data_IF_338004746551
#
_entry.id   IF_338004746551
#
_cell.length_a   1.000
_cell.length_b   1.000
_cell.length_c   1.000
_cell.angle_alpha   90.00
_cell.angle_beta   90.00
_cell.angle_gamma   90.00
#
_symmetry.space_group_name_H-M   'P 1'
#
loop_
_entity.id
_entity.type
_entity.pdbx_description
1 polymer ?
#
# COMPACT_ATOMS: atom_id res chain seq x y z
N UNK A 1 20.69 12.17 10.84
CA UNK A 1 20.99 13.50 10.79
C UNK A 1 21.98 13.84 11.69
N UNK A 2 21.98 13.15 13.22
CA UNK A 2 22.14 13.80 14.66
C UNK A 2 24.07 13.34 14.40
N UNK A 3 24.16 12.09 13.94
CA UNK A 3 25.42 11.14 13.82
C UNK A 3 26.24 12.33 12.97
N UNK A 4 25.31 13.30 11.74
CA UNK A 4 26.01 14.36 10.73
C UNK A 4 25.77 15.32 11.39
N UNK A 5 25.99 15.85 12.72
CA UNK A 5 26.17 17.35 13.34
C UNK A 5 24.87 18.02 12.84
N UNK A 6 24.16 17.49 12.34
CA UNK A 6 22.57 18.19 12.00
C UNK A 6 21.39 17.71 12.67
N UNK A 7 20.22 18.09 12.57
CA UNK A 7 19.07 18.07 13.36
C UNK A 7 17.85 17.95 12.53
N UNK A 8 16.80 16.78 12.37
CA UNK A 8 15.19 17.58 11.74
C UNK A 8 14.78 18.17 12.88
N UNK A 9 13.66 19.43 12.12
CA UNK A 9 13.04 20.31 12.83
C UNK A 9 11.19 20.06 12.31
N UNK A 10 10.88 19.99 13.49
CA UNK A 10 9.59 19.53 13.46
C UNK A 10 8.30 21.09 13.10
N UNK A 11 7.20 21.05 12.50
CA UNK A 11 6.28 22.28 12.81
C UNK A 11 4.74 21.61 12.10
N UNK A 12 4.14 22.02 12.53
CA UNK A 12 2.83 21.91 11.90
C UNK A 12 2.11 23.02 12.05
N UNK A 13 1.11 23.31 10.54
CA UNK A 13 0.53 23.97 10.08
C UNK A 13 0.20 23.89 7.99
N UNK A 14 -0.50 24.91 7.41
CA UNK A 14 0.07 24.68 6.22
C UNK A 14 1.32 25.15 5.82
N UNK A 15 1.18 24.31 4.75
CA UNK A 15 2.93 23.87 4.26
C UNK A 15 3.78 25.19 3.91
N UNK A 16 2.59 26.06 3.20
CA UNK A 16 3.63 27.19 2.40
C UNK A 16 3.67 28.62 4.10
N UNK A 17 2.79 28.65 4.74
CA UNK A 17 2.97 29.29 5.84
C UNK A 17 4.21 29.27 6.87
N UNK A 18 4.40 28.17 7.20
CA UNK A 18 5.20 27.57 7.80
C UNK A 18 6.79 27.42 7.60
N UNK A 19 6.61 27.22 6.19
CA UNK A 19 7.97 27.12 5.20
C UNK A 19 8.53 28.95 5.39
N UNK A 20 7.53 29.59 5.00
CA UNK A 20 7.90 31.36 4.92
C UNK A 20 7.94 31.71 6.17
N UNK A 21 8.01 31.70 6.89
CA UNK A 21 8.74 31.72 8.89
C UNK A 21 9.60 30.68 8.97
N UNK A 22 9.73 29.62 8.34
CA UNK A 22 11.42 29.28 8.68
C UNK A 22 12.11 29.64 7.39
N UNK A 23 11.86 30.10 6.43
CA UNK A 23 12.99 30.93 5.24
C UNK A 23 13.27 32.15 6.01
N UNK A 24 12.28 32.94 6.83
CA UNK A 24 12.98 34.31 7.51
C UNK A 24 13.72 33.61 9.04
N UNK A 25 13.34 32.86 9.68
CA UNK A 25 14.38 32.53 10.42
C UNK A 25 15.37 31.92 10.08
N UNK A 26 15.65 31.11 9.52
CA UNK A 26 16.59 30.82 9.32
C UNK A 26 17.83 31.61 8.02
N UNK A 27 16.94 32.38 6.90
CA UNK A 27 17.94 32.96 6.04
C UNK A 27 17.89 32.48 5.41
N UNK A 28 17.76 31.75 4.45
CA UNK A 28 17.61 30.70 4.09
C UNK A 28 16.90 30.93 2.67
N UNK A 29 18.67 30.98 1.38
CA UNK A 29 18.08 31.52 -0.16
C UNK A 29 18.16 30.23 -0.91
N UNK A 30 17.45 29.02 -0.27
CA UNK A 30 16.75 28.16 -1.14
C UNK A 30 16.30 27.10 -0.24
N UNK A 31 15.06 26.24 -0.92
CA UNK A 31 14.03 25.37 -0.61
C UNK A 31 14.27 23.99 -1.76
N UNK A 32 14.76 23.02 -0.81
CA UNK A 32 14.73 21.98 -1.87
C UNK A 32 14.01 20.62 -1.08
N UNK A 33 13.34 19.83 -2.56
CA UNK A 33 12.41 18.91 -1.96
C UNK A 33 12.09 17.26 -2.77
N UNK A 34 11.47 16.56 -2.38
CA UNK A 34 11.86 15.33 -3.43
C UNK A 34 10.22 15.37 -4.34
N UNK A 35 10.04 14.80 -4.49
CA UNK A 35 8.84 14.93 -5.41
C UNK A 35 7.75 14.19 -5.10
N UNK A 36 6.34 14.34 -5.27
CA UNK A 36 5.48 13.74 -5.01
C UNK A 36 4.55 13.93 -5.60
N UNK A 37 3.40 12.86 -6.16
CA UNK A 37 2.87 12.87 -7.27
C UNK A 37 1.18 12.27 -6.98
N UNK A 38 0.98 12.56 -6.22
CA UNK A 38 -0.67 12.43 -6.26
C UNK A 38 -0.82 14.03 -5.82
N UNK A 39 -2.56 14.02 -6.44
CA UNK A 39 -2.85 15.53 -6.72
C UNK A 39 -2.85 16.40 -5.75
N UNK A 40 -3.01 15.92 -4.52
CA UNK A 40 -3.08 17.08 -3.15
C UNK A 40 -1.37 17.60 -3.29
N UNK A 41 -0.89 16.97 -3.34
CA UNK A 41 0.68 16.72 -3.02
C UNK A 41 1.13 17.72 -4.25
N UNK A 42 0.32 17.31 -5.17
CA UNK A 42 1.22 18.43 -6.76
C UNK A 42 0.59 19.88 -6.52
N UNK A 43 -0.60 20.05 -5.91
CA UNK A 43 -1.30 21.62 -5.62
C UNK A 43 -0.43 22.00 -4.61
N UNK A 44 -0.28 21.37 -3.48
CA UNK A 44 0.66 21.73 -2.67
C UNK A 44 1.93 22.42 -3.10
N UNK A 45 2.27 21.86 -3.42
CA UNK A 45 4.03 21.86 -4.37
C UNK A 45 3.91 23.02 -5.23
N UNK A 46 3.03 22.84 -5.82
CA UNK A 46 2.92 24.05 -7.13
C UNK A 46 3.03 25.31 -6.54
N UNK A 47 1.97 25.45 -5.22
CA UNK A 47 1.85 26.51 -4.41
C UNK A 47 2.68 26.81 -3.80
N UNK A 48 3.38 25.99 -3.03
CA UNK A 48 4.61 26.66 -2.26
C UNK A 48 5.99 26.79 -3.45
N UNK A 49 6.09 26.22 -4.22
CA UNK A 49 6.92 26.65 -5.70
C UNK A 49 6.76 27.97 -5.66
N UNK A 50 5.29 28.07 -6.48
CA UNK A 50 5.47 30.08 -6.79
C UNK A 50 5.93 30.77 -5.81
N UNK A 51 5.32 30.61 -5.11
CA UNK A 51 5.11 31.79 -3.38
C UNK A 51 6.33 32.29 -3.03
N UNK A 52 7.67 30.84 -2.81
CA UNK A 52 9.08 31.16 -2.42
C UNK A 52 9.65 31.82 -3.84
N UNK A 53 9.73 31.26 -5.19
CA UNK A 53 9.68 31.98 -6.09
C UNK A 53 9.65 33.39 -6.43
N UNK A 54 8.56 34.20 -5.94
CA UNK A 54 7.91 35.25 -5.92
C UNK A 54 8.78 36.51 -4.95
N UNK A 55 9.42 35.46 -4.33
CA UNK A 55 10.24 36.05 -3.11
C UNK A 55 11.49 35.83 -3.16
N UNK A 56 11.73 35.30 -4.25
CA UNK A 56 13.47 34.93 -4.81
C UNK A 56 14.02 34.51 -4.09
N UNK A 57 13.21 33.18 -3.88
CA UNK A 57 14.27 31.91 -2.81
C UNK A 57 14.43 30.74 -3.98
N UNK A 58 14.98 30.27 -4.19
CA UNK A 58 15.08 29.25 -4.89
C UNK A 58 14.34 28.27 -4.48
N UNK A 59 13.62 27.46 -5.54
CA UNK A 59 12.37 26.42 -5.10
C UNK A 59 12.85 25.28 -6.32
N UNK A 60 13.14 24.05 -5.88
CA UNK A 60 13.75 23.26 -6.60
C UNK A 60 13.25 21.32 -6.09
N UNK A 61 12.68 21.09 -6.87
CA UNK A 61 11.92 19.43 -6.38
C UNK A 61 12.63 18.90 -7.34
N UNK A 62 13.28 17.30 -6.87
CA UNK A 62 13.79 16.33 -7.48
C UNK A 62 12.75 14.82 -7.85
N UNK A 63 13.32 14.00 -8.31
CA UNK A 63 12.64 13.06 -8.63
C UNK A 63 13.26 11.64 -7.60
N UNK A 64 13.03 10.44 -7.47
CA UNK A 64 13.26 9.87 -6.73
C UNK A 64 12.41 8.43 -5.79
N UNK A 65 11.62 8.89 -5.47
CA UNK A 65 10.18 8.29 -5.02
C UNK A 65 9.50 7.16 -6.40
N UNK A 66 9.86 7.71 -7.56
CA UNK A 66 9.83 6.95 -8.77
C UNK A 66 11.09 6.62 -9.66
N UNK A 67 11.21 5.76 -10.32
CA UNK A 67 12.35 5.35 -11.22
C UNK A 67 11.77 5.70 -12.43
N UNK A 68 10.74 5.34 -12.62
CA UNK A 68 10.03 6.58 -14.64
C UNK A 68 9.50 7.66 -13.63
N UNK A 69 9.77 8.90 -14.11
CA UNK A 69 9.11 10.14 -14.20
C UNK A 69 7.76 9.47 -15.18
N UNK A 70 6.47 9.97 -15.10
CA UNK A 70 4.87 9.54 -15.22
C UNK A 70 4.95 9.97 -16.64
N UNK A 71 5.13 11.45 -17.08
CA UNK A 71 4.97 11.89 -18.16
C UNK A 71 6.66 11.58 -19.62
N UNK A 72 7.33 10.83 -19.06
CA UNK A 72 8.03 10.35 -19.56
C UNK A 72 8.11 9.00 -20.12
N UNK A 73 7.43 8.06 -19.81
CA UNK A 73 6.58 6.57 -20.46
C UNK A 73 5.76 6.87 -21.20
N UNK A 74 5.63 7.00 -22.72
CA UNK A 74 4.72 6.62 -23.67
C UNK A 74 4.91 5.89 -24.37
N UNK A 75 3.17 5.58 -25.44
CA UNK A 75 3.16 4.56 -25.97
C UNK A 75 4.09 4.80 -27.19
N UNK A 76 4.16 3.80 -28.31
CA UNK A 76 4.88 4.56 -29.67
C UNK A 76 4.05 4.98 -30.84
N UNK A 77 2.49 5.25 -30.08
CA UNK A 77 1.14 5.83 -31.18
C UNK A 77 0.91 7.42 -30.16
N UNK A 78 2.16 7.71 -29.55
CA UNK A 78 1.86 8.75 -28.31
C UNK A 78 0.85 8.23 -27.36
N UNK A 79 0.38 9.31 -25.99
CA UNK A 79 -0.30 9.10 -25.09
C UNK A 79 0.14 7.60 -24.00
N UNK A 80 -0.50 7.56 -22.72
CA UNK A 80 -0.13 6.87 -22.17
C UNK A 80 -0.75 5.53 -21.85
N UNK A 81 0.36 4.50 -21.00
CA UNK A 81 -0.36 3.10 -20.92
C UNK A 81 -1.29 2.73 -19.59
N UNK A 82 -2.28 1.82 -20.31
CA UNK A 82 -3.12 1.68 -19.92
C UNK A 82 -3.37 -0.15 -19.26
N UNK A 83 -2.47 -0.71 -19.77
CA UNK A 83 -1.62 -2.33 -19.52
C UNK A 83 -0.51 -2.08 -18.88
N UNK A 84 -0.66 -3.36 -18.27
CA UNK A 84 0.65 -3.24 -17.27
C UNK A 84 1.87 -3.85 -18.13
N UNK A 85 1.81 -5.03 -18.98
CA UNK A 85 2.66 -6.40 -19.61
C UNK A 85 3.40 -4.92 -21.15
N UNK A 86 2.79 -4.31 -21.38
CA UNK A 86 3.32 -3.22 -22.86
C UNK A 86 4.05 -1.75 -21.71
N UNK A 87 3.54 -1.52 -20.34
CA UNK A 87 4.34 -0.78 -19.53
C UNK A 87 5.95 -1.67 -19.53
N UNK A 88 5.88 -2.83 -18.80
CA UNK A 88 7.07 -3.28 -18.28
C UNK A 88 7.80 -3.26 -19.47
N UNK A 89 7.51 -4.25 -20.40
CA UNK A 89 8.08 -4.47 -21.87
C UNK A 89 8.76 -2.80 -22.25
N UNK A 90 8.63 -2.09 -22.08
CA UNK A 90 8.91 -0.86 -22.02
C UNK A 90 9.70 -0.60 -21.40
N UNK A 91 9.85 -0.30 -20.29
CA UNK A 91 10.74 0.15 -19.23
C UNK A 91 10.99 -0.80 -18.50
N UNK A 92 11.52 -2.32 -18.74
CA UNK A 92 12.63 -2.84 -18.32
C UNK A 92 13.43 -2.95 -18.83
N UNK A 93 13.93 -2.14 -19.79
CA UNK A 93 15.32 -2.16 -20.50
C UNK A 93 15.89 -0.52 -20.35
N UNK A 94 14.75 0.33 -19.83
CA UNK A 94 15.52 1.97 -19.85
C UNK A 94 16.52 1.59 -18.69
N UNK A 95 17.41 2.55 -19.13
CA UNK A 95 18.47 2.42 -18.00
C UNK A 95 17.87 3.81 -16.73
N UNK A 96 17.91 2.91 -15.45
CA UNK A 96 17.55 3.13 -14.14
C UNK A 96 19.18 4.43 -13.46
N UNK A 97 18.85 5.22 -12.97
CA UNK A 97 19.69 6.00 -12.61
C UNK A 97 20.47 5.45 -11.56
N UNK A 98 22.05 5.13 -11.15
CA UNK A 98 22.61 4.66 -10.26
C UNK A 98 22.05 5.39 -8.57
N UNK A 99 21.90 4.62 -7.55
CA UNK A 99 21.63 5.53 -6.66
C UNK A 99 22.82 6.30 -6.06
N UNK A 100 22.77 7.65 -5.60
CA UNK A 100 23.70 8.15 -4.72
C UNK A 100 23.78 8.10 -3.61
N UNK A 101 25.47 7.98 -3.26
CA UNK A 101 26.25 7.90 -2.00
C UNK A 101 25.25 9.04 -0.77
N UNK A 102 25.53 8.39 0.16
CA UNK A 102 24.94 8.79 0.90
C UNK A 102 25.95 10.42 1.43
N UNK A 103 25.31 11.57 2.01
CA UNK A 103 26.43 12.96 2.35
C UNK A 103 27.04 12.20 3.59
N UNK A 104 28.66 12.83 3.47
CA UNK A 104 29.33 12.49 4.16
C UNK A 104 29.67 13.70 5.51
N UNK A 105 29.11 14.83 4.80
CA UNK A 105 28.92 15.62 6.29
C UNK A 105 27.56 16.45 5.35
N UNK A 106 27.29 17.54 7.03
CA UNK A 106 25.80 18.03 6.69
C UNK A 106 26.31 19.76 7.33
N UNK A 107 26.17 20.35 6.62
CA UNK A 107 26.64 21.49 7.31
C UNK A 107 25.12 22.29 8.19
N UNK A 108 25.40 22.40 9.52
CA UNK A 108 24.29 23.03 10.42
C UNK A 108 24.39 24.32 10.48
N UNK A 109 23.55 24.81 10.67
CA UNK A 109 23.34 26.49 11.26
C UNK A 109 23.97 26.32 12.26
N UNK A 110 23.94 27.80 12.43
CA UNK A 110 25.38 28.27 14.03
C UNK A 110 23.79 28.92 14.95
N UNK A 111 22.65 29.21 14.66
CA UNK A 111 21.60 29.00 15.06
C UNK A 111 20.57 28.39 14.24
N UNK A 112 19.78 27.50 15.48
CA UNK A 112 18.95 26.81 14.75
C UNK A 112 17.42 27.11 15.17
N UNK A 113 16.82 27.22 13.90
CA UNK A 113 15.30 27.51 14.23
C UNK A 113 14.47 26.59 15.61
N UNK A 114 13.37 27.22 15.63
CA UNK A 114 12.54 26.52 16.74
C UNK A 114 11.95 24.88 16.14
N UNK A 115 11.40 24.22 17.17
CA UNK A 115 11.08 22.78 16.32
C UNK A 115 10.03 22.21 17.62
N UNK A 116 9.12 22.50 17.12
CA UNK A 116 8.20 21.10 17.77
C UNK A 116 8.35 20.02 18.51
N UNK A 117 7.97 19.25 19.40
CA UNK A 117 8.38 17.91 20.16
C UNK A 117 7.32 17.20 19.55
N UNK A 118 8.01 16.80 18.45
CA UNK A 118 7.28 15.27 17.78
C UNK A 118 6.51 14.38 18.69
N UNK A 119 6.55 13.90 20.32
CA UNK A 119 5.86 13.48 20.91
C UNK A 119 4.77 14.25 21.24
N UNK A 120 4.37 15.51 21.31
CA UNK A 120 3.42 16.59 21.68
C UNK A 120 2.26 16.41 20.48
N UNK A 121 2.57 16.17 19.26
CA UNK A 121 1.72 15.33 17.93
C UNK A 121 0.56 14.50 18.35
N UNK A 122 0.55 13.62 19.37
CA UNK A 122 0.40 12.33 19.87
C UNK A 122 -0.52 11.50 18.30
N UNK A 123 0.93 11.33 17.25
CA UNK A 123 0.58 10.99 16.53
C UNK A 123 -0.51 9.16 16.03
N UNK A 124 -0.33 8.88 17.27
CA UNK A 124 -1.32 7.05 18.22
C UNK A 124 -2.13 7.21 18.29
N UNK A 125 -2.73 8.30 19.10
CA UNK A 125 -3.73 8.61 19.89
C UNK A 125 -4.93 7.82 19.26
N UNK A 126 -5.20 7.90 18.00
CA UNK A 126 -6.78 7.72 17.42
C UNK A 126 -6.19 6.06 17.41
N UNK A 127 -5.03 5.35 17.17
CA UNK A 127 -5.13 4.00 17.53
C UNK A 127 -5.01 3.23 18.82
N UNK A 128 -5.51 4.16 19.73
CA UNK A 128 -5.87 3.66 21.27
C UNK A 128 -5.56 2.37 21.24
N UNK A 129 -6.33 1.28 21.67
CA UNK A 129 -5.69 0.01 22.11
C UNK A 129 -4.61 -0.80 21.05
N UNK A 130 -5.12 -0.33 19.76
CA UNK A 130 -4.08 -1.18 18.55
C UNK A 130 -2.87 -0.69 18.66
N UNK A 131 -2.60 0.57 19.01
CA UNK A 131 -0.91 1.19 18.93
C UNK A 131 -0.04 -0.01 19.69
N UNK A 132 -0.11 -0.50 21.02
CA UNK A 132 0.76 -1.64 21.46
C UNK A 132 0.37 -2.93 20.69
N UNK A 133 -0.29 -3.45 20.33
CA UNK A 133 -0.80 -4.31 19.14
C UNK A 133 -0.10 -4.40 17.89
N UNK A 134 -0.14 -3.28 17.20
CA UNK A 134 0.58 -3.30 15.83
C UNK A 134 2.03 -2.54 16.07
N UNK A 135 2.32 -2.18 16.81
CA UNK A 135 3.93 -1.70 17.21
C UNK A 135 5.14 -2.63 16.70
N UNK A 136 5.16 -3.72 17.30
CA UNK A 136 6.07 -4.95 17.18
C UNK A 136 6.11 -5.18 15.91
N UNK A 137 5.05 -5.13 15.18
CA UNK A 137 4.95 -5.59 14.00
C UNK A 137 5.60 -4.05 12.88
N UNK A 138 5.66 -3.35 13.22
CA UNK A 138 6.37 -2.42 12.16
C UNK A 138 7.89 -2.18 12.60
N UNK A 139 8.26 -1.89 11.04
CA UNK A 139 9.36 -1.82 10.84
C UNK A 139 10.14 -0.76 9.76
N UNK A 140 10.87 0.43 10.97
CA UNK A 140 10.77 1.31 10.29
C UNK A 140 12.50 1.89 10.18
N UNK A 141 12.52 2.61 9.72
CA UNK A 141 13.80 3.04 9.16
C UNK A 141 15.08 2.58 8.08
N UNK A 142 15.45 3.77 7.85
CA UNK A 142 16.61 3.10 6.51
C UNK A 142 17.08 2.41 6.96
N UNK A 143 17.82 1.99 8.12
CA UNK A 143 18.84 0.98 7.83
C UNK A 143 18.18 -0.39 8.15
N UNK A 144 16.77 -0.37 8.65
CA UNK A 144 15.60 -1.58 9.10
C UNK A 144 15.52 -2.12 7.25
N UNK A 145 15.18 -0.80 6.69
CA UNK A 145 14.89 -0.86 4.88
C UNK A 145 16.11 -1.99 4.58
N UNK A 146 17.02 -1.49 4.19
CA UNK A 146 18.69 -1.55 4.11
C UNK A 146 18.71 -3.87 4.44
N UNK A 147 18.37 -3.67 5.79
CA UNK A 147 18.74 -5.17 6.00
C UNK A 147 17.69 -5.93 5.20
N UNK A 148 16.32 -5.09 5.13
CA UNK A 148 15.70 -6.36 4.54
C UNK A 148 15.71 -6.64 2.91
N UNK A 149 16.32 -5.38 2.52
CA UNK A 149 16.47 -5.79 1.41
C UNK A 149 17.41 -6.88 0.76
N UNK A 150 18.58 -6.39 1.88
CA UNK A 150 19.64 -7.29 1.63
C UNK A 150 19.34 -8.73 2.03
N UNK A 151 19.16 -8.93 3.19
CA UNK A 151 18.17 -10.46 3.64
C UNK A 151 17.04 -10.85 2.26
N UNK A 152 16.56 -10.23 1.99
CA UNK A 152 15.36 -10.74 0.23
C UNK A 152 16.55 -10.93 -0.28
N UNK A 153 17.40 -10.31 -1.00
CA UNK A 153 18.34 -10.43 -2.36
C UNK A 153 18.89 -11.85 -1.70
N UNK A 154 19.69 -11.53 -0.67
CA UNK A 154 20.53 -12.97 -0.08
C UNK A 154 19.73 -14.45 0.05
N UNK A 155 18.71 -14.53 0.53
CA UNK A 155 18.29 -15.44 0.88
C UNK A 155 16.95 -16.09 0.36
N UNK A 156 15.69 -15.27 -0.46
CA UNK A 156 14.58 -14.96 -0.66
C UNK A 156 14.33 -15.29 -2.11
N UNK A 157 14.75 -13.92 -2.82
CA UNK A 157 14.89 -13.79 -4.29
C UNK A 157 14.83 -14.98 -5.13
N UNK A 158 15.68 -15.67 -5.02
CA UNK A 158 15.70 -16.74 -5.50
C UNK A 158 14.80 -18.06 -5.71
N UNK A 159 13.84 -17.93 -5.17
CA UNK A 159 12.70 -18.83 -4.60
C UNK A 159 11.34 -17.93 -4.60
N UNK A 160 11.88 -16.69 -4.92
CA UNK A 160 10.82 -15.76 -4.39
C UNK A 160 9.29 -16.30 -6.10
N UNK A 161 9.49 -16.82 -7.11
CA UNK A 161 8.24 -17.17 -7.30
C UNK A 161 7.52 -18.34 -6.81
N UNK A 162 8.01 -19.05 -6.31
CA UNK A 162 7.12 -20.13 -5.37
C UNK A 162 6.71 -19.71 -4.45
N UNK A 163 7.53 -19.25 -3.40
CA UNK A 163 7.12 -18.47 -2.14
C UNK A 163 5.88 -17.44 -2.20
N UNK A 164 6.13 -16.29 -3.34
CA UNK A 164 5.36 -15.13 -3.03
C UNK A 164 3.74 -15.46 -3.07
N UNK A 165 3.26 -16.48 -3.30
CA UNK A 165 1.86 -16.77 -3.70
C UNK A 165 1.04 -17.37 -1.75
N UNK A 166 2.09 -17.72 -0.91
CA UNK A 166 2.21 -18.26 0.20
C UNK A 166 2.29 -17.76 1.28
N UNK A 167 0.80 -17.22 1.94
CA UNK A 167 0.68 -16.00 2.93
C UNK A 167 1.53 -16.59 4.56
N UNK A 168 1.38 -17.79 4.60
CA UNK A 168 1.72 -18.81 5.88
C UNK A 168 3.46 -18.34 5.44
N UNK A 169 4.29 -18.28 4.30
CA UNK A 169 5.24 -18.40 4.63
C UNK A 169 6.00 -17.17 4.08
N UNK A 170 7.32 -16.65 4.91
CA UNK A 170 7.65 -14.96 4.98
C UNK A 170 8.48 -15.03 3.63
N UNK A 171 8.38 -14.82 2.51
CA UNK A 171 8.91 -15.20 1.26
C UNK A 171 9.22 -13.86 0.28
N UNK A 172 8.31 -12.79 0.51
CA UNK A 172 8.25 -11.38 0.09
C UNK A 172 9.26 -10.66 1.00
N UNK A 173 9.86 -9.88 0.35
CA UNK A 173 10.26 -8.57 0.79
C UNK A 173 10.30 -7.64 1.96
N UNK A 174 8.76 -7.91 2.16
CA UNK A 174 8.53 -6.85 3.31
C UNK A 174 8.87 -4.80 3.04
N UNK A 175 9.17 -4.38 1.80
CA UNK A 175 9.68 -3.79 1.77
C UNK A 175 8.24 -2.56 1.50
N UNK A 176 7.22 -2.66 1.86
CA UNK A 176 6.02 -1.76 0.76
C UNK A 176 5.94 -0.59 2.12
N UNK A 177 5.77 -0.94 2.99
CA UNK A 177 6.07 0.49 3.78
C UNK A 177 7.34 1.37 3.71
N UNK A 178 8.38 0.50 3.50
CA UNK A 178 9.84 1.30 3.71
C UNK A 178 9.71 2.21 2.03
N UNK A 179 8.92 2.03 1.33
CA UNK A 179 9.15 2.13 -0.29
C UNK A 179 7.91 3.32 -0.15
N UNK A 180 6.92 3.22 1.09
CA UNK A 180 5.61 4.53 0.71
C UNK A 180 5.90 5.63 1.53
N UNK A 181 6.88 4.98 2.56
CA UNK A 181 7.82 6.28 2.89
C UNK A 181 8.90 6.81 2.62
N UNK A 182 9.47 6.23 2.10
CA UNK A 182 10.74 6.62 1.29
C UNK A 182 12.01 6.48 1.90
N UNK A 183 11.66 5.52 2.85
CA UNK A 183 12.95 4.98 3.57
C UNK A 183 13.79 4.30 2.86
N UNK A 184 13.21 3.74 1.71
CA UNK A 184 14.32 3.20 1.05
C UNK A 184 13.74 3.25 -0.83
N UNK A 185 14.94 3.50 -1.53
CA UNK A 185 14.38 4.78 -3.41
C UNK A 185 13.85 3.05 -3.49
N UNK A 186 13.40 3.06 -4.87
CA UNK A 186 13.39 2.47 -5.91
C UNK A 186 13.99 2.00 -6.53
N UNK A 187 14.71 2.94 -7.06
CA UNK A 187 16.52 2.86 -7.38
C UNK A 187 17.34 1.89 -6.42
N UNK A 188 17.38 1.63 -5.64
CA UNK A 188 18.38 1.18 -4.63
C UNK A 188 18.18 -0.50 -4.78
N UNK A 189 16.52 -0.88 -4.89
CA UNK A 189 15.63 -2.05 -5.28
C UNK A 189 15.93 -2.72 -6.45
N UNK A 190 15.45 -2.13 -7.32
CA UNK A 190 16.00 -2.28 -8.70
C UNK A 190 17.57 -2.61 -9.20
N UNK A 191 18.84 -1.96 -8.58
CA UNK A 191 19.97 -2.38 -8.44
C UNK A 191 20.03 -3.65 -8.24
N UNK A 192 20.23 -3.60 -6.94
CA UNK A 192 19.98 -4.75 -5.89
C UNK A 192 18.95 -6.19 -6.92
N UNK A 193 18.31 -6.16 -7.22
CA UNK A 193 17.34 -7.13 -8.10
C UNK A 193 17.90 -7.34 -9.12
N UNK A 194 18.71 -6.52 -10.32
CA UNK A 194 19.35 -6.54 -11.73
C UNK A 194 20.36 -7.08 -11.37
N UNK A 195 21.12 -7.16 -9.79
CA UNK A 195 22.50 -7.62 -9.94
C UNK A 195 22.19 -9.32 -9.54
N UNK A 196 21.48 -9.38 -8.59
CA UNK A 196 20.86 -10.75 -8.44
C UNK A 196 20.38 -11.87 -10.03
N UNK A 197 20.13 -10.97 -10.09
CA UNK A 197 19.27 -11.61 -11.67
C UNK A 197 20.62 -11.68 -13.09
N UNK A 198 21.43 -10.99 -13.29
CA UNK A 198 22.52 -11.37 -13.54
C UNK A 198 23.51 -12.15 -12.84
N UNK A 199 23.90 -12.47 -11.74
CA UNK A 199 24.16 -13.45 -11.19
C UNK A 199 23.42 -14.89 -10.91
N UNK A 200 22.36 -14.91 -11.87
CA UNK A 200 21.27 -16.19 -12.23
C UNK A 200 20.63 -16.54 -10.54
N UNK A 201 20.32 -15.54 -10.19
CA UNK A 201 18.94 -15.67 -9.45
C UNK A 201 17.81 -15.07 -10.31
N UNK A 202 17.22 -16.27 -10.96
CA UNK A 202 16.02 -15.58 -11.97
C UNK A 202 14.58 -15.11 -11.05
N UNK A 203 14.58 -15.73 -9.81
CA UNK A 203 13.42 -14.79 -9.50
C UNK A 203 13.61 -13.61 -9.21
N UNK A 204 14.33 -12.85 -9.24
CA UNK A 204 14.71 -11.54 -9.16
C UNK A 204 14.31 -10.79 -10.39
N UNK A 205 13.88 -11.14 -11.74
CA UNK A 205 12.96 -10.84 -13.04
C UNK A 205 11.53 -10.45 -11.75
N UNK A 206 11.17 -11.50 -11.12
CA UNK A 206 9.59 -11.31 -10.76
C UNK A 206 9.34 -10.46 -9.65
N UNK A 207 10.75 -10.16 -8.91
CA UNK A 207 10.73 -8.83 -7.85
C UNK A 207 10.60 -7.57 -8.74
N UNK A 208 11.27 -7.48 -9.90
CA UNK A 208 11.43 -6.43 -10.74
C UNK A 208 10.33 -5.63 -11.34
N UNK A 209 8.92 -7.08 -11.35
CA UNK A 209 7.92 -6.65 -12.06
C UNK A 209 7.06 -5.90 -11.34
N UNK A 210 7.14 -6.73 -9.90
CA UNK A 210 6.43 -5.86 -8.61
C UNK A 210 7.11 -4.33 -8.41
N UNK A 211 8.45 -4.26 -8.36
CA UNK A 211 8.35 -2.92 -8.24
C UNK A 211 7.55 -1.83 -9.36
N UNK A 212 7.98 -2.28 -10.55
CA UNK A 212 7.06 -2.17 -11.83
C UNK A 212 5.57 -1.83 -11.83
N UNK A 213 5.21 -2.74 -10.95
CA UNK A 213 3.75 -2.58 -10.74
C UNK A 213 3.80 -1.11 -9.79
N UNK A 214 4.39 -0.97 -9.32
CA UNK A 214 4.18 0.73 -8.20
C UNK A 214 4.39 1.31 -9.36
N UNK A 215 5.42 1.76 -10.12
CA UNK A 215 5.63 2.71 -10.79
C UNK A 215 4.37 2.85 -11.97
N UNK A 216 3.64 1.47 -12.49
CA UNK A 216 2.02 1.62 -13.36
C UNK A 216 1.40 2.15 -12.85
N UNK A 217 1.09 1.94 -11.36
CA UNK A 217 0.17 2.73 -10.47
C UNK A 217 0.24 4.12 -10.66
N UNK A 218 1.50 4.51 -10.36
CA UNK A 218 1.47 5.84 -10.49
C UNK A 218 1.77 6.81 -11.59
N UNK A 219 1.77 5.80 -12.77
CA UNK A 219 1.89 6.14 -13.89
C UNK A 219 0.36 6.44 -14.14
N UNK A 220 -0.39 5.41 -14.02
CA UNK A 220 -1.62 5.76 -14.10
C UNK A 220 -2.76 6.69 -13.21
N UNK A 221 -2.14 7.42 -12.05
CA UNK A 221 -2.51 8.20 -11.31
C UNK A 221 -2.29 9.42 -11.89
N UNK A 222 -1.56 9.62 -12.32
CA UNK A 222 -0.60 11.24 -12.74
C UNK A 222 -1.44 11.07 -14.16
N UNK A 223 -2.10 10.39 -15.01
CA UNK A 223 -2.44 10.49 -16.49
C UNK A 223 -3.85 10.20 -16.23
N UNK A 224 -4.15 9.70 -15.51
CA UNK A 224 -6.10 9.49 -14.48
C UNK A 224 -6.07 9.99 -13.68
N UNK A 225 -6.06 10.80 -12.20
CA UNK A 225 -5.84 11.50 -11.43
C UNK A 225 -7.42 10.96 -10.70
N UNK A 226 -8.83 10.78 -11.13
CA UNK A 226 -9.91 10.11 -10.64
C UNK A 226 -9.78 9.43 -10.26
N UNK A 227 -8.44 7.99 -10.69
CA UNK A 227 -8.81 7.07 -10.24
C UNK A 227 -8.55 6.31 -9.01
N UNK A 228 -8.38 7.86 -8.17
CA UNK A 228 -8.14 7.80 -6.57
C UNK A 228 -9.75 7.68 -5.65
N UNK A 229 -10.58 8.14 -6.42
CA UNK A 229 -12.04 8.41 -5.92
C UNK A 229 -12.99 7.90 -6.95
N UNK A 230 -12.87 7.77 -8.11
CA UNK A 230 -13.80 7.42 -9.58
C UNK A 230 -13.81 6.38 -9.53
N UNK A 231 -14.40 5.47 -10.05
CA UNK A 231 -14.88 4.67 -11.33
C UNK A 231 -13.82 4.68 -12.63
N UNK A 232 -12.94 4.13 -12.80
CA UNK A 232 -11.52 4.34 -13.73
C UNK A 232 -12.92 3.75 -15.07
N UNK A 233 -14.02 3.06 -15.20
CA UNK A 233 -14.40 2.90 -16.45
C UNK A 233 -15.65 3.70 -16.18
N UNK A 234 -16.38 4.64 -16.42
CA UNK A 234 -17.48 5.20 -16.20
C UNK A 234 -18.85 4.67 -16.31
N UNK A 235 -19.07 3.53 -17.26
CA UNK A 235 -20.29 2.74 -16.69
C UNK A 235 -20.17 2.18 -15.66
N UNK A 236 -18.93 1.72 -14.95
CA UNK A 236 -19.39 1.04 -13.37
C UNK A 236 -19.86 2.18 -12.36
N UNK A 237 -20.47 3.21 -12.51
CA UNK A 237 -21.25 4.13 -11.50
C UNK A 237 -22.52 4.09 -11.90
N UNK A 238 -22.93 3.38 -12.52
CA UNK A 238 -24.34 2.56 -12.58
C UNK A 238 -24.65 1.43 -12.32
N UNK A 239 -23.72 0.78 -11.82
CA UNK A 239 -23.61 -0.68 -11.27
C UNK A 239 -23.99 -0.82 -10.23
N UNK A 240 -25.11 -1.69 -9.58
CA UNK A 240 -25.82 -1.37 -8.48
C UNK A 240 -25.32 -2.18 -6.95
N UNK A 241 -24.09 -1.35 -6.78
CA UNK A 241 -23.07 -1.52 -5.86
C UNK A 241 -23.90 -1.12 -4.12
N UNK A 242 -24.27 -2.02 -3.25
CA UNK A 242 -24.17 -1.60 -2.16
C UNK A 242 -22.84 -0.56 -1.41
N UNK A 243 -23.59 0.59 -1.48
CA UNK A 243 -22.88 2.04 -0.90
C UNK A 243 -22.96 1.72 0.56
N UNK A 244 -23.38 0.98 1.57
CA UNK A 244 -23.53 1.57 3.11
C UNK A 244 -22.56 0.44 3.97
N UNK A 245 -21.23 1.50 4.26
CA UNK A 245 -19.94 0.93 4.85
C UNK A 245 -20.51 0.44 6.39
N UNK A 246 -21.64 0.71 6.90
CA UNK A 246 -22.29 0.08 7.82
C UNK A 246 -23.23 -1.49 7.82
N UNK A 247 -23.32 -1.41 6.71
CA UNK A 247 -24.06 -3.16 6.51
C UNK A 247 -23.67 -4.49 7.24
N UNK A 248 -24.43 -4.72 7.88
CA UNK A 248 -23.81 -6.24 8.43
C UNK A 248 -22.78 -6.87 7.89
N UNK A 249 -22.91 -7.16 6.17
CA UNK A 249 -21.75 -7.81 5.83
C UNK A 249 -20.28 -6.99 5.37
N UNK A 250 -20.43 -6.08 5.63
CA UNK A 250 -18.94 -5.28 5.30
C UNK A 250 -18.69 -4.86 6.47
N UNK A 251 -19.54 -5.02 7.98
CA UNK A 251 -19.12 -4.99 9.40
C UNK A 251 -18.67 -6.39 9.51
N UNK A 252 -18.85 -7.57 9.02
CA UNK A 252 -18.09 -8.94 8.79
C UNK A 252 -16.90 -9.06 8.52
N UNK A 253 -16.54 -7.95 7.54
CA UNK A 253 -15.53 -8.33 6.41
C UNK A 253 -14.54 -7.44 7.58
N UNK A 254 -15.27 -6.32 8.23
CA UNK A 254 -13.98 -5.18 8.02
C UNK A 254 -13.30 -5.83 9.66
N UNK A 255 -14.06 -6.68 10.18
CA UNK A 255 -13.56 -7.63 11.18
C UNK A 255 -13.19 -9.06 11.07
N UNK A 256 -13.11 -9.35 10.03
CA UNK A 256 -12.99 -10.93 9.87
C UNK A 256 -13.70 -11.90 10.51
N UNK A 257 -15.00 -11.49 10.38
CA UNK A 257 -16.23 -12.02 10.61
C UNK A 257 -17.27 -12.98 9.94
N UNK A 258 -16.78 -13.05 8.73
CA UNK A 258 -17.51 -13.41 7.61
C UNK A 258 -18.03 -14.74 7.51
N UNK A 259 -17.16 -15.66 7.91
CA UNK A 259 -17.55 -17.26 7.78
C UNK A 259 -16.64 -17.58 6.91
N UNK A 260 -16.09 -16.93 6.39
CA UNK A 260 -14.86 -17.50 5.11
C UNK A 260 -13.57 -17.44 5.46
N UNK A 261 -13.08 -18.51 6.17
CA UNK A 261 -11.63 -18.31 6.98
C UNK A 261 -10.20 -18.05 5.89
N UNK A 262 -10.63 -17.68 4.58
CA UNK A 262 -9.15 -16.91 4.12
C UNK A 262 -9.68 -15.30 4.30
N UNK A 263 -10.48 -14.92 3.87
CA UNK A 263 -10.68 -13.75 4.13
C UNK A 263 -11.01 -13.07 5.69
N UNK A 264 -11.45 -14.06 6.57
CA UNK A 264 -11.08 -13.71 7.82
C UNK A 264 -9.89 -13.74 8.79
N UNK A 265 -8.85 -14.46 8.13
CA UNK A 265 -7.81 -14.47 8.33
C UNK A 265 -6.62 -13.48 7.65
N UNK A 266 -7.30 -12.84 6.47
CA UNK A 266 -6.40 -11.95 5.87
C UNK A 266 -6.66 -10.76 6.86
N UNK A 267 -8.35 -10.27 6.99
CA UNK A 267 -8.64 -9.20 7.58
C UNK A 267 -7.83 -8.82 9.25
N UNK A 268 -7.92 -9.82 9.44
CA UNK A 268 -7.24 -10.06 11.20
C UNK A 268 -6.14 -9.72 10.89
N UNK A 269 -5.13 -10.48 9.84
CA UNK A 269 -3.88 -9.89 9.30
C UNK A 269 -3.72 -8.56 9.24
N UNK A 270 -4.44 -7.71 8.76
CA UNK A 270 -4.32 -6.41 8.73
C UNK A 270 -4.90 -5.92 9.72
N UNK A 271 -5.40 -6.16 10.50
CA UNK A 271 -5.82 -5.08 11.09
C UNK A 271 -4.62 -5.22 12.77
N UNK A 272 -3.41 -6.39 12.91
CA UNK A 272 -3.23 -6.60 14.16
C UNK A 272 -1.65 -6.05 13.62
N UNK A 273 -1.17 -6.64 12.21
CA UNK A 273 0.15 -5.96 11.81
C UNK A 273 0.14 -4.66 11.16
N UNK A 274 -1.13 -4.36 11.23
CA UNK A 274 -1.04 -3.17 10.05
C UNK A 274 -0.83 -3.50 8.46
N UNK A 275 -0.73 -4.96 8.01
CA UNK A 275 0.22 -5.43 6.68
C UNK A 275 -1.08 -6.85 6.39
N UNK A 276 -0.95 -6.74 4.97
CA UNK A 276 -1.88 -8.00 4.44
C UNK A 276 -0.89 -8.56 3.25
N UNK A 277 -0.64 -9.70 3.07
CA UNK A 277 0.00 -10.35 2.33
C UNK A 277 -1.14 -10.20 0.96
N UNK A 278 0.09 -9.92 0.12
CA UNK A 278 -1.16 -9.56 -1.53
C UNK A 278 -1.72 -10.53 -1.89
N UNK A 279 -1.55 -11.65 -1.84
CA UNK A 279 -2.69 -12.65 -2.16
C UNK A 279 -3.91 -12.66 -1.52
N UNK A 280 -3.57 -12.39 -0.09
CA UNK A 280 -4.91 -11.94 0.55
C UNK A 280 -5.95 -10.55 0.55
N UNK A 281 -4.67 -9.38 0.28
CA UNK A 281 -5.34 -8.11 -0.68
C UNK A 281 -6.64 -8.46 -1.66
N UNK A 282 -5.92 -9.28 -2.52
CA UNK A 282 -6.69 -9.60 -3.52
C UNK A 282 -7.85 -10.66 -3.53
N UNK A 283 -8.01 -11.79 -2.21
CA UNK A 283 -9.29 -12.40 -1.79
C UNK A 283 -10.36 -11.52 -1.23
N UNK A 284 -9.79 -10.57 -0.19
CA UNK A 284 -10.06 -10.12 0.61
C UNK A 284 -11.10 -9.00 -0.28
N UNK A 285 -10.56 -8.21 -1.45
CA UNK A 285 -11.15 -7.39 -2.57
C UNK A 285 -12.13 -7.60 -3.70
N UNK A 286 -11.97 -8.80 -4.04
CA UNK A 286 -12.32 -10.03 -4.79
C UNK A 286 -13.51 -10.27 -3.64
N UNK A 287 -13.68 -10.70 -2.63
CA UNK A 287 -15.08 -11.01 -1.80
C UNK A 287 -16.10 -9.77 -1.23
N UNK A 288 -15.07 -9.04 -1.25
CA UNK A 288 -16.23 -7.47 -1.16
C UNK A 288 -17.02 -7.07 -1.58
N UNK A 289 -16.04 -6.73 -2.98
CA UNK A 289 -16.45 -6.53 -4.90
C UNK A 289 -17.35 -7.10 -4.90
N UNK A 290 -17.43 -8.73 -5.24
CA UNK A 290 -18.05 -9.69 -5.75
C UNK A 290 -19.04 -10.02 -4.88
N UNK A 291 -18.49 -11.08 -4.10
CA UNK A 291 -19.37 -11.57 -3.22
C UNK A 291 -20.32 -10.74 -2.60
N UNK A 292 -20.17 -9.76 -1.76
CA UNK A 292 -20.74 -8.63 -1.13
C UNK A 292 -21.70 -7.84 -1.85
N UNK A 293 -21.18 -7.76 -3.51
CA UNK A 293 -21.69 -6.38 -3.80
C UNK A 293 -21.39 -5.26 -3.37
N UNK A 294 -20.49 -4.85 -2.66
CA UNK A 294 -19.83 -3.62 -1.99
C UNK A 294 -19.09 -2.65 -2.81
N UNK A 295 -18.98 -1.22 -3.00
CA UNK A 295 -18.38 -0.67 -3.63
C UNK A 295 -17.35 -0.69 -3.06
N UNK A 296 -16.07 -0.56 -4.11
CA UNK A 296 -14.65 -0.85 -3.87
C UNK A 296 -14.16 0.32 -2.86
N UNK A 297 -14.79 1.55 -2.79
CA UNK A 297 -14.11 2.73 -2.08
C UNK A 297 -14.30 2.38 -0.34
N UNK A 298 -15.46 1.76 0.09
CA UNK A 298 -15.29 0.88 1.32
C UNK A 298 -14.22 0.18 1.91
N UNK A 299 -13.60 -0.56 0.92
CA UNK A 299 -12.79 -1.70 1.34
C UNK A 299 -11.23 -0.59 1.17
N UNK A 300 -11.21 0.74 0.07
CA UNK A 300 -10.05 1.36 -0.51
C UNK A 300 -10.20 2.13 1.25
N UNK A 301 -11.11 2.88 2.01
CA UNK A 301 -11.00 3.39 3.20
C UNK A 301 -11.03 2.73 4.30
N UNK A 302 -10.95 1.82 4.53
CA UNK A 302 -10.57 0.79 5.40
C UNK A 302 -9.56 0.47 5.61
N UNK A 303 -8.59 -0.33 3.89
CA UNK A 303 -7.10 -0.09 3.77
C UNK A 303 -6.37 1.24 4.23
N UNK A 304 -7.29 2.50 3.80
CA UNK A 304 -5.82 3.49 4.57
C UNK A 304 -6.33 3.56 5.90
N UNK A 305 -6.91 3.56 6.29
CA UNK A 305 -7.15 3.51 8.06
C UNK A 305 -6.01 2.19 8.74
N UNK A 306 -5.96 1.01 8.21
CA UNK A 306 -5.08 0.37 8.65
C UNK A 306 -3.72 -0.21 7.98
N UNK A 307 -3.74 0.16 6.71
CA UNK A 307 -2.16 -0.45 6.68
C UNK A 307 -1.30 1.08 6.76
N UNK A 308 -0.24 0.37 7.37
CA UNK A 308 1.34 0.70 6.92
C UNK A 308 2.21 1.39 5.92
N UNK A 309 1.57 0.51 5.11
CA UNK A 309 2.08 0.22 4.19
C UNK A 309 1.27 1.17 2.68
N UNK A 310 0.21 2.22 3.40
CA UNK A 310 -0.79 2.89 3.10
C UNK A 310 0.07 3.90 1.40
N UNK A 311 -0.07 3.60 -0.10
CA UNK A 311 0.26 4.20 -0.94
C UNK A 311 -1.34 4.59 -1.38
N UNK A 312 -1.08 5.81 -2.18
CA UNK A 312 -2.67 6.50 -2.72
C UNK A 312 -2.71 5.62 -4.41
N UNK A 313 -1.98 5.21 -5.06
CA UNK A 313 -1.58 4.92 -6.16
C UNK A 313 -2.25 3.67 -6.13
N UNK A 314 -1.12 2.95 -5.46
CA UNK A 314 -1.08 1.46 -5.46
C UNK A 314 -2.54 0.65 -4.55
N UNK A 315 -2.97 1.67 -4.19
CA UNK A 315 -4.28 1.43 -3.01
C UNK A 315 -5.25 1.05 -4.20
N UNK A 316 -5.52 2.59 -5.09
CA UNK A 316 -6.32 2.68 -5.31
C UNK A 316 -6.57 1.83 -6.59
N UNK A 317 -6.04 1.31 -7.57
CA UNK A 317 -5.27 0.83 -8.69
C UNK A 317 -5.43 -0.47 -8.17
N UNK A 318 -5.30 -1.51 -6.68
CA UNK A 318 -5.52 -2.62 -6.49
C UNK A 318 -7.09 -3.31 -6.48
N UNK A 319 -7.78 -1.93 -6.02
CA UNK A 319 -9.44 -1.77 -5.26
C UNK A 319 -10.02 -1.78 -7.10
N UNK A 320 -9.51 -0.94 -7.54
CA UNK A 320 -10.18 -0.79 -8.60
C UNK A 320 -10.06 -1.91 -10.00
N UNK A 321 -8.29 -2.54 -9.78
CA UNK A 321 -8.30 -4.03 -10.35
C UNK A 321 -9.10 -5.09 -10.42
N UNK A 322 -9.54 -5.41 -8.53
CA UNK A 322 -10.11 -6.75 -8.19
C UNK A 322 -11.81 -6.04 -8.67
N UNK A 323 -12.56 -4.92 -8.64
CA UNK A 323 -13.93 -4.54 -8.69
C UNK A 323 -14.12 -4.56 -10.52
N UNK A 324 -12.90 -5.03 -11.57
CA UNK A 324 -13.44 -4.96 -12.81
C UNK A 324 -13.27 -3.71 -13.26
N UNK A 325 -13.72 -2.24 -13.00
CA UNK A 325 -13.80 -1.26 -12.92
C UNK A 325 -12.08 -0.29 -13.21
N UNK A 326 -11.30 -0.75 -12.85
CA UNK A 326 -9.93 -0.61 -13.16
C UNK A 326 -9.52 -0.83 -14.48
N UNK A 327 -7.95 -0.21 -14.66
CA UNK A 327 -7.37 -0.35 -15.98
C UNK A 327 -6.41 -1.71 -15.93
N UNK A 328 -6.38 -2.50 -17.03
CA UNK A 328 -5.74 -3.63 -16.77
C UNK A 328 -6.94 -4.97 -15.74
N UNK A 329 -7.78 -4.70 -15.79
CA UNK A 329 -8.82 -5.35 -14.37
C UNK A 329 -9.27 -7.02 -15.03
N UNK A 330 -8.91 -7.72 -14.20
CA UNK A 330 -9.19 -9.00 -14.56
C UNK A 330 -10.83 -8.92 -14.97
N UNK A 331 -11.38 -10.00 -15.77
CA UNK A 331 -12.71 -9.73 -16.02
C UNK A 331 -13.55 -9.90 -15.21
N UNK A 332 -14.94 -9.29 -15.29
CA UNK A 332 -15.53 -9.16 -13.75
C UNK A 332 -15.79 -10.53 -13.63
N UNK A 333 -16.41 -11.06 -14.20
CA UNK A 333 -17.09 -12.49 -14.48
C UNK A 333 -15.83 -13.79 -13.79
N UNK A 334 -14.61 -13.25 -13.66
CA UNK A 334 -13.69 -13.99 -12.96
C UNK A 334 -14.08 -14.02 -11.71
N UNK A 335 -15.14 -14.63 -10.75
CA UNK A 335 -14.83 -14.35 -8.87
C UNK A 335 -14.06 -15.33 -8.66
N UNK A 336 -13.26 -14.92 -7.49
CA UNK A 336 -12.42 -15.53 -7.17
C UNK A 336 -13.50 -16.75 -5.75
N UNK A 337 -13.69 -18.07 -6.35
CA UNK A 337 -13.97 -18.75 -4.99
C UNK A 337 -13.05 -18.68 -3.75
N UNK A 338 -13.13 -18.10 -2.84
CA UNK A 338 -12.54 -18.15 -1.24
C UNK A 338 -12.16 -19.21 -0.89
N UNK A 339 -13.00 -20.18 -1.15
CA UNK A 339 -13.00 -21.55 -0.44
C UNK A 339 -11.59 -22.25 -0.87
N UNK A 340 -11.58 -22.56 -2.46
CA UNK A 340 -10.74 -23.05 -3.64
C UNK A 340 -9.05 -22.03 -3.13
N UNK A 341 -9.20 -20.85 -3.30
CA UNK A 341 -8.25 -20.25 -2.43
C UNK A 341 -7.59 -20.99 -1.52
N UNK A 342 -8.40 -20.80 -0.44
CA UNK A 342 -7.55 -21.34 0.94
C UNK A 342 -7.67 -22.91 0.58
N UNK A 343 -7.71 -23.83 -0.29
CA UNK A 343 -7.15 -24.82 -0.21
C UNK A 343 -5.64 -24.75 -1.59
N UNK A 344 -5.70 -24.06 -2.33
CA UNK A 344 -4.64 -23.70 -2.81
C UNK A 344 -3.87 -22.82 -2.13
N UNK A 345 -3.47 -22.07 -1.43
CA UNK A 345 -2.37 -20.64 -0.88
C UNK A 345 -2.55 -21.52 0.71
N UNK A 346 -3.23 -21.74 1.29
CA UNK A 346 -2.71 -22.42 2.73
C UNK A 346 -3.39 -23.76 2.91
N UNK A 347 -2.73 -24.93 2.18
CA UNK A 347 -3.06 -26.34 2.47
C UNK A 347 -3.13 -27.01 3.36
N UNK A 348 -2.39 -26.50 4.23
CA UNK A 348 -2.07 -26.98 5.88
C UNK A 348 -2.81 -26.00 7.12
N UNK A 349 -3.70 -25.49 6.56
CA UNK A 349 -4.25 -24.20 7.31
C UNK A 349 -3.66 -22.95 8.34
N UNK A 350 -2.06 -23.06 7.73
CA UNK A 350 -0.71 -22.46 9.27
C UNK A 350 -1.37 -20.94 9.08
N UNK A 351 -2.00 -20.83 7.88
CA UNK A 351 -1.99 -19.08 7.58
C UNK A 351 -3.58 -18.84 8.80
N UNK A 352 -4.57 -19.52 8.67
CA UNK A 352 -5.83 -19.30 9.34
C UNK A 352 -5.51 -19.81 10.42
N UNK A 353 -5.00 -20.84 11.15
CA UNK A 353 -4.52 -21.08 12.54
C UNK A 353 -3.85 -19.60 13.27
N UNK A 354 -3.30 -18.84 12.31
CA UNK A 354 -2.27 -18.10 12.89
C UNK A 354 -2.82 -16.73 13.48
N UNK A 355 -3.81 -16.68 12.42
CA UNK A 355 -4.60 -15.73 12.67
C UNK A 355 -6.29 -15.87 12.98
N UNK A 356 -7.10 -16.46 13.08
CA UNK A 356 -8.12 -16.94 13.54
C UNK A 356 -8.30 -17.84 14.94
N UNK A 357 -8.73 -17.36 16.01
CA UNK A 357 -8.52 -18.33 17.12
C UNK A 357 -9.70 -19.07 17.40
N UNK A 358 -11.11 -19.05 17.08
CA UNK A 358 -12.13 -19.82 17.03
C UNK A 358 -11.92 -21.13 16.44
N UNK A 359 -11.24 -21.29 15.32
CA UNK A 359 -11.10 -22.83 14.73
C UNK A 359 -10.22 -23.23 15.38
N UNK A 360 -9.53 -22.86 16.32
CA UNK A 360 -8.72 -23.85 17.01
C UNK A 360 -8.55 -23.83 18.57
N UNK A 361 -8.42 -25.22 19.11
CA UNK A 361 -8.58 -25.71 20.13
C UNK A 361 -6.85 -24.80 21.03
N UNK A 362 -5.90 -25.09 20.64
CA UNK A 362 -4.87 -24.55 20.65
C UNK A 362 -4.18 -22.91 19.51
N UNK A 363 -5.09 -22.03 20.12
CA UNK A 363 -5.13 -21.00 19.93
C UNK A 363 -3.79 -20.08 20.26
N UNK A 364 -3.25 -19.69 18.43
CA UNK A 364 -2.03 -19.05 18.45
C UNK A 364 -2.03 -17.64 18.95
N UNK A 365 -0.65 -17.09 19.93
CA UNK A 365 -1.07 -16.13 20.71
C UNK A 365 -1.30 -14.52 19.49
N UNK A 366 -0.96 -14.79 18.60
CA UNK A 366 -1.20 -13.41 16.91
C UNK A 366 -2.79 -13.35 16.67
N UNK A 367 -3.62 -14.43 17.26
CA UNK A 367 -4.97 -14.84 16.51
C UNK A 367 -5.49 -13.94 17.82
N UNK A 368 -5.10 -14.09 19.04
CA UNK A 368 -5.50 -13.19 20.65
C UNK A 368 -5.19 -11.99 20.53
N UNK A 369 -4.31 -11.89 19.74
CA UNK A 369 -3.99 -10.12 19.55
C UNK A 369 -5.26 -9.02 19.18
N UNK A 370 -5.95 -9.76 18.07
CA UNK A 370 -6.84 -9.05 17.88
C UNK A 370 -8.38 -8.94 18.90
N UNK A 371 -8.36 -9.35 19.30
CA UNK A 371 -9.22 -9.07 20.70
C UNK A 371 -8.90 -8.20 21.78
N UNK A 372 -7.51 -7.62 21.60
CA UNK A 372 -6.53 -6.73 22.17
C UNK A 372 -6.81 -5.65 21.48
N UNK A 373 -7.02 -5.68 19.94
CA UNK A 373 -6.86 -4.58 19.20
C UNK A 373 -8.32 -4.18 18.34
N UNK A 374 -9.19 -4.58 18.52
CA UNK A 374 -10.27 -3.90 18.29
C UNK A 374 -11.62 -3.21 18.90
N UNK A 375 -12.04 -1.86 18.83
CA UNK A 375 -13.16 -1.90 19.44
C UNK A 375 -13.72 -2.35 20.61
N UNK A 376 -13.83 -2.00 21.27
CA UNK A 376 -14.77 -3.36 22.58
C UNK A 376 -16.23 -2.92 22.09
N UNK A 377 -16.93 -2.33 21.59
CA UNK A 377 -18.36 -2.06 21.28
C UNK A 377 -18.28 -3.12 20.26
N UNK A 378 -17.33 -3.93 19.61
CA UNK A 378 -18.01 -4.80 18.68
C UNK A 378 -18.23 -6.27 19.40
N UNK A 379 -17.59 -5.91 20.76
CA UNK A 379 -17.89 -7.44 21.56
C UNK A 379 -17.81 -8.80 21.32
N UNK A 380 -16.47 -9.14 20.38
CA UNK A 380 -16.08 -9.94 20.19
C UNK A 380 -15.36 -10.98 21.28
N UNK A 381 -15.35 -12.15 21.40
CA UNK A 381 -14.30 -12.89 22.19
C UNK A 381 -13.80 -14.23 21.58
N UNK A 382 -12.54 -14.25 22.21
CA UNK A 382 -11.56 -16.35 21.10
C UNK A 382 -12.77 -17.18 21.98
N UNK A 383 -13.33 -17.21 22.20
CA UNK A 383 -14.21 -18.28 22.87
C UNK A 383 -16.04 -18.10 22.20
N UNK A 384 -15.43 -16.91 21.30
CA UNK A 384 -16.69 -16.97 19.98
C UNK A 384 -17.05 -18.63 19.13
N UNK A 385 -18.08 -19.25 19.12
CA UNK A 385 -18.32 -19.79 18.00
C UNK A 385 -17.99 -19.07 16.52
N UNK A 386 -17.10 -19.53 15.54
CA UNK A 386 -16.60 -18.81 14.21
C UNK A 386 -17.96 -19.17 13.23
N UNK A 387 -18.27 -18.29 12.70
CA UNK A 387 -19.66 -17.85 12.22
C UNK A 387 -19.55 -18.65 10.77
N UNK A 388 -21.19 -19.16 10.85
CA UNK A 388 -21.55 -19.29 9.29
C UNK A 388 -21.27 -18.21 8.50
N UNK A 389 -20.99 -18.51 7.26
CA UNK A 389 -20.79 -17.41 6.17
C UNK A 389 -22.09 -16.66 6.15
N UNK A 390 -21.39 -15.29 5.91
CA UNK A 390 -22.44 -14.12 5.95
C UNK A 390 -23.37 -14.23 4.43
N UNK A 391 -22.26 -14.84 3.64
CA UNK A 391 -22.46 -14.65 1.98
C UNK A 391 -21.82 -16.17 2.05
N UNK A 392 -22.71 -17.42 1.70
CA UNK A 392 -21.61 -18.35 1.42
C UNK A 392 -21.31 -18.44 -0.77
N UNK A 393 -19.98 -18.94 -0.91
CA UNK A 393 -19.28 -18.22 -2.05
C UNK A 393 -20.56 -18.49 -3.40
N UNK A 394 -20.22 -19.79 -3.15
CA UNK A 394 -21.55 -20.16 -4.33
C UNK A 394 -22.86 -18.87 -4.92
N UNK A 395 -23.69 -18.75 -3.57
CA UNK A 395 -24.74 -17.78 -3.78
C UNK A 395 -24.12 -16.23 -4.08
N UNK A 396 -22.38 -15.92 -3.71
CA UNK A 396 -22.46 -14.65 -3.58
C UNK A 396 -21.93 -14.28 -4.91
N UNK A 397 -21.07 -15.76 -5.82
CA UNK A 397 -20.59 -15.46 -7.25
C UNK A 397 -22.13 -15.24 -7.82
N UNK A 398 -22.95 -16.15 -7.84
CA UNK A 398 -24.19 -15.87 -8.70
C UNK A 398 -24.72 -14.80 -8.38
N UNK A 399 -24.72 -13.68 -7.37
CA UNK A 399 -25.40 -12.50 -7.06
C UNK A 399 -24.64 -11.99 -8.04
N UNK A 400 -23.20 -11.89 -7.81
CA UNK A 400 -22.37 -11.36 -9.01
C UNK A 400 -22.43 -11.10 -10.41
N UNK A 401 -22.39 -12.24 -10.46
CA UNK A 401 -22.87 -12.66 -12.02
C UNK A 401 -24.18 -12.42 -12.70
N UNK A 402 -25.05 -12.42 -12.06
CA UNK A 402 -26.82 -11.82 -12.18
C UNK A 402 -26.29 -10.22 -12.47
N UNK A 403 -26.02 -9.82 -11.44
CA UNK A 403 -25.84 -8.50 -11.42
C UNK A 403 -24.90 -7.71 -12.53
N UNK A 404 -23.89 -8.46 -12.74
CA UNK A 404 -23.10 -7.80 -14.03
C UNK A 404 -23.43 -8.49 -15.50
N UNK A 405 -24.63 -9.59 -15.54
CA UNK A 405 -25.51 -9.93 -16.96
C UNK A 405 -26.84 -8.62 -17.15
N UNK A 406 -26.96 -8.37 -15.71
CA UNK A 406 -28.11 -7.03 -15.86
C UNK A 406 -27.37 -5.77 -15.90
N UNK A 407 -26.39 -5.50 -15.95
CA UNK A 407 -25.58 -4.24 -16.13
C UNK A 407 -25.91 -3.49 -17.58
N UNK A 408 -26.32 -1.81 -17.63
CA UNK A 408 -26.89 -1.14 -18.22
C UNK A 408 -25.52 -0.64 -19.52
N UNK A 409 -24.81 -1.04 -19.34
CA UNK A 409 -22.97 -0.53 -20.22
C UNK A 409 -22.08 -1.53 -20.50
#
# INVERSE_FOLDING_TARGET
LKDYGSRLIFRSGRAIDVLQELVVESSAGAVFWSRLYDPDAVARDTEVKSVLKEKNIEARSFGGHLMFEPWTVETKTGGFYKVYTPFWNTVKNREVDAPLTQPTNIKSPTSWPFSDHISDWRLDKEMGRGTVVVRPFVQLGEKVAQTRLADFIENKVATYVEGRDIPAQARTSNLSENLALGEISPHQCWHAAMRAFNEGQFGAETFLKELVWREFAYHLMHHTPWILDQNWKDGWDAFPWNTNASSPEVMAWKYGRTGIQFVDAAMRELYITGRMHNRGRMIVASYLTKHLLSHWRIGQEWFSNCLIDWDPASNAMGWQWSAGSGPDATPYFRVFNPVTQLDKFDKNRDYTRRWIAEVCHNQHSDALKFYNAIPLQIGLSSQDTYPEPIVAADIGRKRALTAYENREF
#
